data_IF_390892781829
#
_entry.id   IF_390892781829
#
_cell.length_a   1.000
_cell.length_b   1.000
_cell.length_c   1.000
_cell.angle_alpha   90.00
_cell.angle_beta   90.00
_cell.angle_gamma   90.00
#
_symmetry.space_group_name_H-M   'P 1'
#
loop_
_entity.id
_entity.type
_entity.pdbx_description
1 polymer ?
#
# COMPACT_ATOMS: atom_id res chain seq x y z
N UNK A 1 -1.07 -9.39 -19.23
CA UNK A 1 -0.71 -10.74 -18.02
C UNK A 1 -1.43 -10.08 -16.35
N UNK A 2 -1.60 -8.76 -16.05
CA UNK A 2 -1.69 -7.98 -14.97
C UNK A 2 -2.51 -7.34 -15.26
N UNK A 3 -3.81 -7.72 -14.37
CA UNK A 3 -5.22 -6.64 -14.51
C UNK A 3 -4.87 -5.23 -13.57
N UNK A 4 -3.96 -5.54 -12.47
CA UNK A 4 -3.74 -4.30 -11.47
C UNK A 4 -2.16 -4.68 -11.69
N UNK A 5 -1.51 -3.10 -10.89
CA UNK A 5 -0.16 -2.72 -10.78
C UNK A 5 0.94 -3.03 -12.13
N UNK A 6 0.07 -2.63 -13.64
CA UNK A 6 0.73 -2.96 -14.86
C UNK A 6 1.73 -1.62 -14.93
N UNK A 7 1.28 -0.39 -13.85
CA UNK A 7 2.07 0.69 -14.09
C UNK A 7 3.65 -0.25 -13.46
N UNK A 8 3.83 -0.70 -12.50
CA UNK A 8 4.64 -1.41 -11.28
C UNK A 8 5.50 -2.16 -12.45
N UNK A 9 4.75 -2.87 -13.20
CA UNK A 9 5.60 -4.00 -13.67
C UNK A 9 5.86 -3.63 -14.78
N UNK A 10 5.72 -2.50 -15.73
CA UNK A 10 6.08 -2.09 -16.70
C UNK A 10 7.45 -1.71 -16.68
N UNK A 11 7.17 -0.55 -15.55
CA UNK A 11 8.63 -0.02 -15.15
C UNK A 11 9.47 -0.49 -14.56
N UNK A 12 8.77 -1.64 -13.67
CA UNK A 12 10.53 -2.44 -13.65
C UNK A 12 11.20 -2.96 -14.78
N UNK A 13 10.09 -3.39 -16.21
CA UNK A 13 10.56 -4.24 -17.41
C UNK A 13 11.67 -2.97 -18.14
N UNK A 14 10.78 -2.00 -18.04
CA UNK A 14 11.57 -0.92 -18.97
C UNK A 14 12.99 -0.58 -18.09
N UNK A 15 13.16 -0.81 -16.67
CA UNK A 15 14.29 -0.44 -15.76
C UNK A 15 15.39 -1.65 -16.33
N UNK A 16 14.98 -3.38 -16.17
CA UNK A 16 15.76 -4.48 -16.66
C UNK A 16 16.05 -4.34 -18.24
N UNK A 17 15.45 -3.70 -19.07
CA UNK A 17 16.01 -3.67 -20.59
C UNK A 17 16.90 -2.49 -20.70
N UNK A 18 17.85 -1.94 -19.20
CA UNK A 18 18.57 -1.15 -19.29
C UNK A 18 18.21 0.43 -19.36
N UNK A 19 16.57 0.55 -19.64
CA UNK A 19 16.04 2.18 -20.00
C UNK A 19 15.87 2.58 -18.52
N UNK A 20 15.50 4.21 -18.49
CA UNK A 20 14.81 4.99 -17.77
C UNK A 20 13.98 5.40 -17.75
N UNK A 21 13.48 5.53 -16.66
CA UNK A 21 11.76 5.85 -16.06
C UNK A 21 12.24 7.53 -15.89
N UNK A 22 11.24 8.33 -16.82
CA UNK A 22 11.14 9.73 -16.61
C UNK A 22 10.37 10.43 -15.97
N UNK A 23 10.25 11.06 -14.59
CA UNK A 23 9.36 11.72 -14.06
C UNK A 23 9.52 13.46 -14.48
N UNK A 24 8.18 13.96 -15.27
CA UNK A 24 7.93 15.08 -16.00
C UNK A 24 7.05 15.64 -14.75
N UNK A 25 7.56 16.86 -13.79
CA UNK A 25 6.11 17.76 -13.18
C UNK A 25 5.50 18.13 -13.98
N UNK A 26 5.61 18.57 -15.21
CA UNK A 26 4.59 19.29 -15.74
C UNK A 26 2.84 18.56 -16.31
N UNK A 27 3.77 17.06 -16.33
CA UNK A 27 2.22 16.36 -16.43
C UNK A 27 1.37 16.16 -15.43
N UNK A 28 0.35 17.10 -15.40
CA UNK A 28 -0.52 17.16 -14.18
C UNK A 28 -1.68 16.14 -15.05
N UNK A 29 -2.62 15.09 -14.24
CA UNK A 29 -3.42 14.44 -14.24
C UNK A 29 -4.49 14.67 -13.30
N UNK A 30 -5.71 14.66 -13.00
CA UNK A 30 -7.07 14.83 -12.57
C UNK A 30 -7.07 13.39 -11.73
N UNK A 31 -6.93 13.21 -10.24
CA UNK A 31 -7.29 12.54 -9.71
C UNK A 31 -8.30 12.38 -8.86
N UNK A 32 -9.54 11.51 -9.29
CA UNK A 32 -10.60 11.47 -8.09
C UNK A 32 -10.50 10.37 -6.89
N UNK A 33 -10.69 10.69 -5.58
CA UNK A 33 -10.11 10.13 -4.58
C UNK A 33 -11.27 9.34 -4.13
N UNK A 34 -11.26 8.11 -3.49
CA UNK A 34 -12.25 7.53 -3.01
C UNK A 34 -12.81 8.22 -1.77
N UNK A 35 -14.38 7.81 -1.71
CA UNK A 35 -14.96 8.93 -1.00
C UNK A 35 -15.44 8.03 0.59
N UNK A 36 -15.81 6.71 0.62
CA UNK A 36 -15.83 6.03 1.62
C UNK A 36 -14.43 4.86 1.94
N UNK A 37 -14.82 4.89 3.07
CA UNK A 37 -13.62 3.75 4.07
C UNK A 37 -14.09 2.22 3.41
N UNK A 38 -15.31 2.05 3.06
CA UNK A 38 -15.20 0.76 2.19
C UNK A 38 -14.25 0.56 0.88
N UNK A 39 -14.68 1.67 0.30
CA UNK A 39 -13.88 1.98 -1.27
C UNK A 39 -12.63 1.65 -1.13
N UNK A 40 -12.10 2.66 -0.24
CA UNK A 40 -10.70 2.73 0.13
C UNK A 40 -10.29 1.68 0.75
N UNK A 41 -10.68 1.00 1.79
CA UNK A 41 -10.52 -0.87 1.89
C UNK A 41 -9.97 -1.50 0.75
N UNK A 42 -10.51 -1.74 -0.22
CA UNK A 42 -10.81 -2.14 -1.36
C UNK A 42 -9.54 -2.08 -2.20
N UNK A 43 -9.41 -0.40 -2.43
CA UNK A 43 -8.62 0.00 -3.12
C UNK A 43 -7.32 -1.02 -2.64
N UNK A 44 -6.91 -0.76 -1.15
CA UNK A 44 -5.67 -0.81 -0.50
C UNK A 44 -5.59 -2.28 -0.76
N UNK A 45 -6.22 -2.67 -0.40
CA UNK A 45 -6.15 -4.72 -0.38
C UNK A 45 -6.16 -5.15 -1.54
N UNK A 46 -6.58 -4.77 -2.96
CA UNK A 46 -6.61 -4.63 -4.06
C UNK A 46 -4.54 -4.88 -4.95
N UNK A 47 -4.58 -3.20 -4.31
CA UNK A 47 -2.80 -2.71 -3.97
C UNK A 47 -2.21 -3.88 -3.77
N UNK A 48 -2.13 -3.55 -2.36
CA UNK A 48 -1.26 -5.16 -1.44
C UNK A 48 -1.16 -6.52 -2.27
N UNK A 49 -2.85 -7.22 -2.58
CA UNK A 49 -2.50 -8.29 -2.90
C UNK A 49 -1.89 -8.32 -4.24
N UNK A 50 -1.51 -7.70 -5.15
CA UNK A 50 -1.29 -6.71 -6.57
C UNK A 50 0.83 -7.30 -6.21
N UNK A 51 0.74 -6.28 -5.12
CA UNK A 51 2.45 -5.90 -4.73
C UNK A 51 2.82 -7.39 -4.07
N UNK A 52 1.92 -8.03 -3.06
CA UNK A 52 2.75 -9.23 -2.85
C UNK A 52 2.60 -10.62 -3.81
N UNK A 53 1.82 -10.25 -4.88
CA UNK A 53 2.54 -11.37 -5.91
C UNK A 53 3.73 -10.52 -6.84
N UNK A 54 3.31 -9.64 -7.37
CA UNK A 54 4.62 -9.11 -7.95
C UNK A 54 6.28 -9.14 -7.05
N UNK A 55 6.06 -9.16 -5.91
CA UNK A 55 7.25 -9.48 -4.52
C UNK A 55 7.80 -10.86 -5.11
N UNK A 56 6.25 -11.88 -5.06
CA UNK A 56 6.99 -13.60 -5.37
C UNK A 56 7.30 -13.41 -6.29
N UNK A 57 6.91 -12.99 -7.51
CA UNK A 57 7.97 -13.11 -8.79
C UNK A 57 9.38 -12.41 -9.47
N UNK A 58 9.19 -11.40 -8.36
CA UNK A 58 10.89 -10.64 -8.35
C UNK A 58 11.18 -10.43 -7.23
N UNK A 59 11.57 -11.20 -6.11
CA UNK A 59 11.48 -10.48 -4.77
C UNK A 59 12.61 -9.81 -4.24
N UNK A 60 13.99 -10.06 -5.59
CA UNK A 60 15.10 -8.96 -5.32
C UNK A 60 15.28 -7.13 -5.84
N UNK A 61 14.26 -7.32 -6.62
CA UNK A 61 13.07 -6.14 -6.77
C UNK A 61 12.58 -5.39 -5.94
N UNK A 62 12.22 -6.21 -5.03
CA UNK A 62 11.07 -5.53 -3.87
C UNK A 62 11.97 -4.89 -2.65
N UNK A 63 10.94 -3.19 -2.37
CA UNK A 63 12.27 -2.53 -1.96
C UNK A 63 11.38 -2.90 -0.32
N UNK A 64 12.44 -2.69 0.51
CA UNK A 64 12.06 -3.17 2.12
C UNK A 64 10.65 -2.12 2.66
N UNK A 65 10.83 -0.66 2.13
CA UNK A 65 9.14 -0.28 2.58
C UNK A 65 7.99 -0.80 2.37
N UNK A 66 8.15 -2.03 1.17
CA UNK A 66 7.08 -2.60 1.07
C UNK A 66 6.47 -4.13 1.83
N UNK A 67 7.03 -3.98 2.68
CA UNK A 67 7.00 -5.25 3.99
C UNK A 67 6.55 -4.85 5.34
N UNK A 68 6.64 -3.06 5.34
CA UNK A 68 6.38 -2.59 6.60
C UNK A 68 5.02 -2.50 6.84
N UNK A 69 3.82 -2.77 6.39
CA UNK A 69 2.34 -3.10 6.25
C UNK A 69 1.91 -4.55 6.49
N UNK A 70 2.38 -5.40 5.39
CA UNK A 70 2.42 -7.06 6.00
C UNK A 70 3.25 -7.54 7.31
N UNK A 71 4.23 -6.68 7.45
CA UNK A 71 4.84 -6.70 9.00
C UNK A 71 4.37 -6.44 9.90
N UNK A 72 3.49 -5.34 9.89
CA UNK A 72 2.99 -4.25 10.77
C UNK A 72 1.30 -5.43 10.95
N UNK A 73 0.90 -6.26 10.38
CA UNK A 73 -0.33 -7.20 10.38
C UNK A 73 0.13 -7.91 11.09
N UNK A 74 1.10 -8.71 10.73
CA UNK A 74 1.60 -9.97 11.90
C UNK A 74 2.09 -9.37 13.16
N UNK A 75 2.66 -8.01 13.56
CA UNK A 75 3.13 -7.65 14.72
C UNK A 75 1.96 -7.61 15.75
N UNK A 76 0.63 -6.48 14.60
CA UNK A 76 -0.59 -6.71 15.67
C UNK A 76 -1.49 -7.67 16.07
N UNK A 77 -0.71 -8.89 16.02
CA UNK A 77 -1.38 -10.33 16.26
C UNK A 77 -1.42 -10.17 17.98
N UNK A 78 0.61 -8.89 18.93
CA UNK A 78 0.51 -9.06 19.82
C UNK A 78 -0.19 -7.22 20.15
N UNK A 79 -0.40 -7.62 21.67
CA UNK A 79 -1.12 -5.98 21.99
C UNK A 79 -0.20 -5.23 21.78
N UNK A 80 1.13 -5.22 22.43
CA UNK A 80 1.58 -4.16 22.60
C UNK A 80 2.62 -3.42 21.40
N UNK A 81 2.61 -4.25 20.02
CA UNK A 81 3.32 -2.98 18.92
C UNK A 81 1.72 -2.50 18.41
N UNK A 82 0.70 -3.40 18.67
CA UNK A 82 -0.35 -2.59 18.26
C UNK A 82 -0.61 -1.36 18.73
N UNK A 83 -0.48 -1.15 20.24
CA UNK A 83 -0.63 -0.18 20.99
C UNK A 83 -0.14 0.76 20.53
N UNK A 84 1.67 0.83 20.23
CA UNK A 84 2.16 1.97 19.95
C UNK A 84 2.41 2.21 18.60
N UNK A 85 1.85 1.25 17.13
CA UNK A 85 1.16 1.79 15.94
C UNK A 85 -0.07 2.86 16.20
N UNK A 86 -0.73 2.64 16.93
CA UNK A 86 -2.20 3.44 17.43
C UNK A 86 -1.30 4.71 18.05
N UNK A 87 -0.93 4.78 18.71
CA UNK A 87 0.10 5.62 19.84
C UNK A 87 0.74 6.82 17.93
N UNK A 88 1.55 5.91 17.55
CA UNK A 88 2.23 6.84 16.77
C UNK A 88 0.85 7.28 15.69
N UNK A 89 0.39 7.04 15.21
CA UNK A 89 -0.86 7.26 14.20
C UNK A 89 -1.45 8.58 15.10
N UNK A 90 -1.83 8.56 16.16
CA UNK A 90 -2.75 9.57 17.08
C UNK A 90 -1.44 10.72 17.40
N UNK A 91 -0.01 11.03 17.37
CA UNK A 91 1.15 11.33 16.86
C UNK A 91 0.98 12.22 15.97
N UNK A 92 1.34 11.22 14.69
CA UNK A 92 0.68 12.07 13.67
C UNK A 92 -0.39 12.99 13.03
N UNK A 93 -1.62 12.46 13.53
CA UNK A 93 -2.93 13.12 13.38
C UNK A 93 -2.89 14.36 14.15
N UNK A 94 -2.46 14.04 15.39
CA UNK A 94 -3.01 15.59 16.20
C UNK A 94 -1.60 16.42 16.73
N UNK A 95 -0.40 15.94 16.54
CA UNK A 95 0.92 15.93 16.56
C UNK A 95 1.37 17.07 15.56
N UNK A 96 1.48 16.37 14.59
CA UNK A 96 2.32 16.76 13.23
C UNK A 96 1.30 17.22 12.21
N UNK A 97 0.02 16.68 12.09
CA UNK A 97 -0.68 17.39 11.10
C UNK A 97 -1.66 18.68 11.23
N UNK A 98 -1.36 19.08 9.96
CA UNK A 98 -1.85 20.77 10.07
C UNK A 98 -3.57 20.95 9.50
N UNK A 99 -4.11 19.63 9.74
CA UNK A 99 -5.41 19.69 8.89
C UNK A 99 -6.45 19.90 10.36
N UNK A 100 -7.52 20.09 10.13
CA UNK A 100 -8.83 20.79 10.67
C UNK A 100 -8.79 19.32 11.31
N UNK A 101 -9.76 19.78 12.43
CA UNK A 101 -9.88 18.54 13.96
C UNK A 101 -10.42 17.75 13.39
N UNK A 102 -11.68 17.97 12.42
CA UNK A 102 -12.59 17.17 11.92
C UNK A 102 -11.78 15.61 11.25
N UNK A 103 -10.74 16.24 10.31
CA UNK A 103 -9.55 15.64 9.61
C UNK A 103 -8.91 14.97 10.15
N UNK A 104 -8.51 15.54 11.68
CA UNK A 104 -7.61 14.30 12.35
C UNK A 104 -8.55 13.42 12.79
N UNK A 105 -9.38 13.68 13.11
CA UNK A 105 -10.11 12.06 13.94
C UNK A 105 -10.48 11.30 12.35
N UNK A 106 -10.83 11.86 11.68
CA UNK A 106 -10.93 11.00 10.38
C UNK A 106 -9.51 10.13 9.91
N UNK A 107 -8.20 10.50 10.22
CA UNK A 107 -6.74 10.16 10.16
C UNK A 107 -6.83 8.39 11.20
N UNK A 108 -7.53 8.47 12.02
CA UNK A 108 -7.34 7.25 12.93
C UNK A 108 -8.18 6.08 12.58
N UNK A 109 -9.13 6.53 11.13
CA UNK A 109 -9.61 5.63 10.83
C UNK A 109 -9.06 5.40 9.10
N UNK A 110 -8.73 6.15 8.16
CA UNK A 110 -8.24 6.14 7.05
C UNK A 110 -6.75 5.41 7.37
N UNK A 111 -5.58 5.62 7.95
CA UNK A 111 -4.20 5.19 8.19
C UNK A 111 -4.34 3.52 8.74
N UNK A 112 -4.78 3.63 9.45
CA UNK A 112 -5.34 1.87 10.55
C UNK A 112 -5.94 1.35 8.67
N UNK A 113 -6.74 1.83 8.53
CA UNK A 113 -7.86 1.12 7.09
C UNK A 113 -6.54 0.87 5.93
N UNK A 114 -5.74 1.60 5.16
CA UNK A 114 -4.90 1.59 4.53
C UNK A 114 -3.90 0.59 5.02
N UNK A 115 -3.31 1.01 5.90
CA UNK A 115 -2.20 0.14 6.02
C UNK A 115 -2.98 -1.73 6.78
N UNK A 116 -3.86 -1.56 7.13
CA UNK A 116 -3.97 -3.17 7.37
C UNK A 116 -4.63 -3.87 6.35
N UNK A 117 -5.05 -2.69 5.46
CA UNK A 117 -6.20 -3.48 3.83
C UNK A 117 -4.91 -3.87 3.23
N UNK A 118 -3.89 -3.50 2.91
CA UNK A 118 -2.85 -3.26 2.07
C UNK A 118 -1.87 -4.54 2.75
N UNK A 119 -1.53 -4.81 3.82
CA UNK A 119 -0.50 -5.76 4.46
C UNK A 119 -1.50 -7.07 4.32
N UNK A 120 -2.43 -7.31 4.51
CA UNK A 120 -3.49 -8.37 4.25
C UNK A 120 -3.17 -8.50 3.22
N UNK A 121 -3.83 -7.68 2.20
CA UNK A 121 -3.36 -7.69 0.46
C UNK A 121 -2.34 -8.53 0.16
N UNK A 122 -0.97 -7.92 0.64
CA UNK A 122 0.14 -8.07 0.32
C UNK A 122 0.34 -9.77 0.56
N UNK A 123 -0.13 -10.13 2.09
CA UNK A 123 -0.19 -11.39 2.43
C UNK A 123 -0.53 -12.64 1.53
N UNK A 124 -1.50 -12.27 1.03
CA UNK A 124 -2.85 -13.21 -0.23
C UNK A 124 -2.31 -13.17 -1.15
N UNK A 125 -1.79 -11.66 -1.59
CA UNK A 125 -0.86 -12.09 -3.10
C UNK A 125 0.42 -13.09 -2.78
N UNK A 126 1.19 -12.89 -1.70
CA UNK A 126 2.47 -13.58 -2.09
C UNK A 126 2.13 -15.43 -1.57
N UNK A 127 1.23 -15.20 -1.11
CA UNK A 127 0.75 -16.80 -0.67
C UNK A 127 -0.09 -17.59 -1.86
N UNK A 128 -0.97 -16.66 -2.66
CA UNK A 128 -1.60 -17.29 -3.68
C UNK A 128 -0.92 -17.79 -4.66
N UNK A 129 -1.08 -18.63 -5.13
CA UNK A 129 -0.71 -19.66 -6.52
C UNK A 129 -1.57 -18.33 -7.45
N UNK A 130 -0.79 -17.43 -8.26
CA UNK A 130 -1.50 -17.21 -9.30
C UNK A 130 -1.87 -17.63 -10.58
N UNK A 131 -3.19 -17.95 -10.64
CA UNK A 131 -4.00 -18.99 -11.64
C UNK A 131 -3.77 -17.72 -12.87
N UNK A 132 -2.45 -17.68 -13.88
CA UNK A 132 -2.36 -16.86 -14.92
C UNK A 132 -3.82 -16.89 -15.33
N UNK A 133 -4.38 -15.41 -15.26
CA UNK A 133 -5.88 -15.38 -16.18
C UNK A 133 -5.23 -15.28 -17.60
N UNK A 134 -5.83 -16.58 -18.35
CA UNK A 134 -5.46 -16.57 -19.81
C UNK A 134 -6.26 -15.49 -20.34
#
# INVERSE_FOLDING_TARGET
RWVRGQDWELNLRIRQAGHTVWFDPELQVGYYPRTSIKALAKQFYSTGRWRGALTKENPLESSFRYWIPPLLVLASLWQVPLWIYLFAIAIVAFGISKLSLNSKFWLLAVLPTMHFCWGVGFWVGLLSSQNKAR
#
